data_IF_408930649852
#
_entry.id   IF_408930649852
#
_cell.length_a   1.000
_cell.length_b   1.000
_cell.length_c   1.000
_cell.angle_alpha   90.00
_cell.angle_beta   90.00
_cell.angle_gamma   90.00
#
_symmetry.space_group_name_H-M   'P 1'
#
loop_
_entity.id
_entity.type
_entity.pdbx_description
1 polymer ?
#
# COMPACT_ATOMS: atom_id res chain seq x y z
N UNK A 1 24.62 26.01 -6.25
CA UNK A 1 22.93 25.93 -6.33
C UNK A 1 22.75 24.65 -5.93
N UNK A 2 22.45 24.25 -4.66
CA UNK A 2 22.25 23.19 -3.51
C UNK A 2 20.75 22.82 -3.91
N UNK A 3 20.47 21.57 -4.20
CA UNK A 3 19.33 21.13 -4.50
C UNK A 3 18.94 20.79 -2.91
N UNK A 4 18.04 21.72 -2.05
CA UNK A 4 17.27 21.26 -1.21
C UNK A 4 16.66 20.74 -0.48
N UNK A 5 16.38 19.32 -0.52
CA UNK A 5 15.07 18.61 -0.54
C UNK A 5 14.89 17.74 -1.61
N UNK A 6 15.89 16.57 -1.59
CA UNK A 6 15.62 15.43 -2.21
C UNK A 6 14.24 14.26 -2.28
N UNK A 7 13.22 14.87 -2.39
CA UNK A 7 12.06 13.32 -2.74
C UNK A 7 12.59 12.67 -4.21
N UNK A 8 12.42 11.24 -3.34
CA UNK A 8 12.50 9.92 -4.33
C UNK A 8 11.59 10.15 -5.44
N UNK A 9 10.36 10.64 -5.56
CA UNK A 9 9.72 11.11 -6.54
C UNK A 9 10.57 11.88 -7.47
N UNK A 10 11.30 13.03 -7.18
CA UNK A 10 11.94 13.80 -8.20
C UNK A 10 13.28 13.20 -8.45
N UNK A 11 14.03 12.12 -7.95
CA UNK A 11 15.17 11.86 -8.34
C UNK A 11 15.23 10.67 -9.49
N UNK A 12 14.46 9.52 -9.34
CA UNK A 12 14.38 8.86 -10.80
C UNK A 12 14.11 8.77 -11.88
N UNK A 13 12.98 9.86 -12.46
CA UNK A 13 12.81 10.69 -13.69
C UNK A 13 12.00 11.75 -14.08
N UNK A 14 13.06 12.12 -14.31
CA UNK A 14 12.35 14.05 -14.12
C UNK A 14 11.33 14.20 -15.04
N UNK A 15 11.05 13.17 -16.02
CA UNK A 15 9.84 13.55 -17.18
C UNK A 15 9.44 12.73 -16.66
N UNK A 16 9.05 11.92 -15.41
CA UNK A 16 7.40 11.35 -15.36
C UNK A 16 6.96 11.84 -14.25
N UNK A 17 7.49 13.07 -14.17
CA UNK A 17 6.40 14.25 -13.67
C UNK A 17 6.34 15.43 -14.48
N UNK A 18 5.88 15.58 -15.63
CA UNK A 18 5.97 16.14 -16.88
C UNK A 18 7.01 17.36 -16.89
N UNK A 19 8.71 16.81 -16.23
CA UNK A 19 9.43 17.60 -16.15
C UNK A 19 10.00 18.91 -15.31
N UNK A 20 9.02 18.74 -14.67
CA UNK A 20 8.35 20.11 -13.09
C UNK A 20 9.15 19.71 -12.12
N UNK A 21 10.28 19.17 -12.18
CA UNK A 21 11.26 18.63 -10.79
C UNK A 21 11.48 19.81 -9.94
N UNK A 22 11.62 20.87 -10.10
CA UNK A 22 12.08 21.51 -9.58
C UNK A 22 11.11 22.58 -9.00
N UNK A 23 9.99 22.77 -9.30
CA UNK A 23 8.56 23.42 -9.36
C UNK A 23 8.18 22.57 -8.12
N UNK A 24 8.63 21.14 -8.65
CA UNK A 24 7.74 20.46 -7.20
C UNK A 24 8.29 20.09 -6.39
N UNK A 25 9.72 20.38 -5.87
CA UNK A 25 10.52 20.84 -4.67
C UNK A 25 10.17 22.00 -4.31
N UNK A 26 10.61 22.86 -4.90
CA UNK A 26 9.78 24.40 -4.08
C UNK A 26 8.48 24.67 -3.67
N UNK A 27 6.95 24.07 -4.48
CA UNK A 27 6.17 23.68 -4.05
C UNK A 27 5.89 23.27 -2.70
N UNK A 28 6.49 21.70 -2.51
CA UNK A 28 6.65 20.54 -1.31
C UNK A 28 7.07 21.54 -0.70
N UNK A 29 7.83 22.51 -0.56
CA UNK A 29 8.68 23.37 0.98
C UNK A 29 7.97 24.27 1.27
N UNK A 30 6.51 24.65 0.47
CA UNK A 30 5.86 26.08 0.80
C UNK A 30 4.93 24.75 1.82
N UNK A 31 4.26 24.02 1.00
CA UNK A 31 3.06 23.00 1.64
C UNK A 31 3.68 22.74 3.36
N UNK A 32 4.91 22.39 3.39
CA UNK A 32 5.97 21.65 4.84
C UNK A 32 5.54 22.85 5.49
N UNK A 33 6.38 24.38 5.41
CA UNK A 33 6.17 25.32 5.93
C UNK A 33 4.99 25.73 6.30
N UNK A 34 3.90 25.75 5.65
CA UNK A 34 2.52 25.92 6.14
C UNK A 34 2.10 24.84 7.04
N UNK A 35 2.46 23.72 7.04
CA UNK A 35 1.93 22.99 7.51
C UNK A 35 2.68 22.54 9.04
N UNK A 36 4.13 23.45 9.47
CA UNK A 36 4.70 23.70 10.29
C UNK A 36 4.00 24.53 10.84
N UNK A 37 3.64 25.84 10.32
CA UNK A 37 3.01 26.83 10.86
C UNK A 37 1.51 26.75 11.60
N UNK A 38 1.01 25.72 10.85
CA UNK A 38 -0.04 25.18 11.69
C UNK A 38 -0.34 24.17 12.95
N UNK A 39 0.86 23.51 12.64
CA UNK A 39 1.08 22.74 14.05
C UNK A 39 1.63 23.58 15.17
N UNK A 40 1.97 24.54 15.51
CA UNK A 40 3.07 25.51 16.43
C UNK A 40 1.72 26.27 16.31
N UNK A 41 0.76 26.90 16.11
CA UNK A 41 -0.25 27.38 16.33
C UNK A 41 -1.39 27.06 16.54
N UNK A 42 -1.22 25.88 16.74
CA UNK A 42 -2.79 24.85 17.28
C UNK A 42 -2.47 24.64 18.97
N UNK A 43 -3.57 24.57 19.10
CA UNK A 43 -3.30 24.29 20.68
C UNK A 43 -2.67 22.76 20.88
N UNK A 44 -1.75 22.41 21.60
CA UNK A 44 -1.18 21.40 21.80
C UNK A 44 -2.02 20.22 22.93
N UNK A 45 -3.25 19.92 22.18
CA UNK A 45 -3.76 18.83 23.34
C UNK A 45 -4.49 17.90 22.28
N UNK A 46 -4.07 16.52 22.37
CA UNK A 46 -4.57 15.42 21.48
C UNK A 46 -6.08 15.94 20.77
N UNK A 47 -6.90 16.73 21.05
CA UNK A 47 -8.09 16.55 20.39
C UNK A 47 -7.59 17.11 19.31
N UNK A 48 -7.44 18.53 19.66
CA UNK A 48 -7.36 19.76 18.49
C UNK A 48 -5.56 19.41 17.82
N UNK A 49 -4.71 18.54 17.89
CA UNK A 49 -4.08 17.67 16.98
C UNK A 49 -4.29 16.80 15.86
N UNK A 50 -5.37 16.18 16.65
CA UNK A 50 -5.90 14.75 15.74
C UNK A 50 -6.82 15.40 14.68
N UNK A 51 -7.43 16.94 15.48
CA UNK A 51 -8.52 17.33 14.20
C UNK A 51 -7.39 18.12 13.31
N UNK A 52 -6.08 19.05 13.53
CA UNK A 52 -5.37 19.60 12.80
C UNK A 52 -5.19 18.60 11.68
N UNK A 53 -4.91 17.14 12.15
CA UNK A 53 -4.08 15.84 10.92
C UNK A 53 -5.39 15.78 9.67
N UNK A 54 -6.53 15.40 10.27
CA UNK A 54 -7.68 15.43 9.05
C UNK A 54 -7.78 16.72 8.21
N UNK A 55 -7.27 17.72 8.83
CA UNK A 55 -7.11 19.25 8.05
C UNK A 55 -6.08 18.81 7.34
N UNK A 56 -4.47 18.71 7.94
CA UNK A 56 -3.85 18.54 7.38
C UNK A 56 -3.81 17.71 6.17
N UNK A 57 -4.48 16.58 6.01
CA UNK A 57 -4.60 14.98 5.04
C UNK A 57 -5.44 15.94 4.14
N UNK A 58 -6.61 16.40 4.12
CA UNK A 58 -7.34 17.15 2.98
C UNK A 58 -6.72 18.33 2.28
N UNK A 59 -5.97 19.26 3.18
CA UNK A 59 -5.26 20.52 2.29
C UNK A 59 -4.22 19.66 1.49
N UNK A 60 -2.95 19.15 1.84
CA UNK A 60 -2.31 17.83 0.89
C UNK A 60 -2.66 17.35 0.19
N UNK A 61 -3.72 16.62 0.38
CA UNK A 61 -4.48 15.56 -0.79
C UNK A 61 -4.24 16.90 -1.92
N UNK A 62 -5.21 18.14 -1.83
CA UNK A 62 -5.95 19.02 -2.90
C UNK A 62 -4.91 19.92 -3.37
N UNK A 63 -3.26 20.33 -2.88
CA UNK A 63 -2.34 20.49 -3.40
C UNK A 63 -1.58 19.48 -3.99
N UNK A 64 -1.65 18.49 -3.73
CA UNK A 64 -0.83 17.40 -4.53
C UNK A 64 -1.96 16.92 -6.24
N UNK A 65 -2.96 17.14 -5.79
CA UNK A 65 -3.54 17.39 -7.26
C UNK A 65 -3.54 18.59 -8.43
N UNK A 66 -3.16 19.67 -7.52
CA UNK A 66 -3.47 20.93 -8.38
C UNK A 66 -1.72 20.98 -8.27
N UNK A 67 -0.57 20.17 -8.11
CA UNK A 67 0.67 20.12 -8.68
C UNK A 67 0.31 19.01 -9.80
N UNK A 68 -0.33 17.92 -9.61
CA UNK A 68 -0.64 17.03 -10.92
C UNK A 68 -0.80 17.49 -12.03
N UNK A 69 -2.41 18.58 -11.76
CA UNK A 69 -2.75 19.30 -12.84
C UNK A 69 -1.59 20.20 -13.55
N UNK A 70 -1.19 21.41 -12.87
CA UNK A 70 -0.35 22.22 -13.32
C UNK A 70 0.72 21.50 -14.56
N UNK A 71 1.25 20.03 -13.65
CA UNK A 71 2.31 19.50 -14.60
C UNK A 71 2.19 18.67 -15.27
N UNK A 72 0.70 19.06 -15.52
CA UNK A 72 0.20 17.78 -16.35
C UNK A 72 0.30 16.18 -16.18
N UNK A 73 0.80 15.90 -15.36
CA UNK A 73 1.01 14.26 -14.62
C UNK A 73 -0.02 13.42 -15.54
N UNK A 74 0.13 12.20 -16.33
CA UNK A 74 -0.29 11.42 -15.99
C UNK A 74 -1.76 10.75 -15.27
N UNK A 75 -2.83 10.66 -15.57
CA UNK A 75 -3.73 10.79 -14.63
C UNK A 75 -4.06 11.74 -13.39
N UNK A 76 -3.29 12.95 -13.78
CA UNK A 76 -3.94 14.04 -12.50
C UNK A 76 -4.86 13.99 -11.83
N UNK A 77 -6.23 13.98 -12.26
CA UNK A 77 -7.67 13.31 -11.78
C UNK A 77 -7.12 12.28 -10.03
N UNK A 78 -6.22 11.77 -10.11
CA UNK A 78 -6.74 10.18 -9.31
C UNK A 78 -5.24 10.85 -8.43
N UNK A 79 -4.98 11.84 -8.37
CA UNK A 79 -3.59 12.85 -7.25
C UNK A 79 -4.58 13.46 -6.09
N UNK A 80 -4.29 12.69 -5.29
CA UNK A 80 -4.91 13.40 -3.79
C UNK A 80 -6.25 13.30 -3.37
N UNK A 81 -6.88 11.98 -4.22
CA UNK A 81 -8.37 11.61 -4.42
C UNK A 81 -8.35 10.27 -3.05
N UNK A 82 -9.25 10.82 -2.53
CA UNK A 82 -9.81 9.96 -1.22
C UNK A 82 -9.71 8.57 -1.60
N UNK A 83 -9.28 7.39 -1.26
CA UNK A 83 -9.47 5.94 -1.78
C UNK A 83 -11.07 5.92 -0.43
N UNK A 84 -11.31 6.24 0.35
CA UNK A 84 -12.15 6.09 1.32
C UNK A 84 -13.61 6.61 1.16
N UNK A 85 -13.25 7.99 0.55
CA UNK A 85 -14.34 9.02 0.27
C UNK A 85 -14.66 8.81 -1.11
N UNK A 86 -14.12 9.15 -2.28
CA UNK A 86 -14.48 9.25 -3.93
C UNK A 86 -13.58 8.31 -4.26
N UNK A 87 -12.89 7.32 -4.52
CA UNK A 87 -12.33 6.23 -5.16
C UNK A 87 -12.84 5.81 -5.72
N UNK A 88 -12.26 5.49 -6.88
CA UNK A 88 -13.18 4.67 -8.32
C UNK A 88 -13.01 2.87 -8.13
N UNK A 89 -11.93 2.66 -7.50
CA UNK A 89 -11.68 1.21 -7.48
C UNK A 89 -12.53 0.73 -6.23
N UNK A 90 -13.25 -0.67 -6.17
CA UNK A 90 -13.39 -1.38 -4.71
C UNK A 90 -11.90 -2.16 -4.53
N UNK A 91 -10.97 -1.92 -5.22
CA UNK A 91 -9.53 -2.61 -4.41
C UNK A 91 -8.52 -1.68 -5.01
N UNK A 92 -7.05 -1.47 -4.78
CA UNK A 92 -6.08 -1.38 -5.37
C UNK A 92 -5.11 -1.94 -4.92
N UNK A 93 -3.87 -1.78 -5.97
CA UNK A 93 -2.75 -2.27 -6.08
C UNK A 93 -1.56 -2.03 -6.59
N UNK A 94 -0.25 -2.36 -6.39
CA UNK A 94 0.82 -2.01 -6.69
C UNK A 94 1.63 -3.23 -7.06
N UNK A 95 2.30 -3.57 -8.17
CA UNK A 95 3.03 -4.40 -8.90
C UNK A 95 4.46 -4.04 -8.65
N UNK A 96 5.30 -5.12 -7.57
CA UNK A 96 6.51 -4.74 -7.83
C UNK A 96 7.40 -5.38 -8.73
N UNK A 97 7.58 -4.99 -10.11
CA UNK A 97 8.28 -4.96 -11.16
C UNK A 97 8.85 -3.79 -11.81
N UNK A 98 9.82 -3.47 -12.98
CA UNK A 98 10.05 -2.32 -13.27
C UNK A 98 11.09 -1.63 -12.24
N UNK A 99 10.73 -0.39 -11.79
CA UNK A 99 11.75 0.11 -11.43
C UNK A 99 11.31 -0.11 -9.06
N UNK A 100 10.78 -1.13 -9.40
CA UNK A 100 9.86 -1.42 -7.97
C UNK A 100 10.91 -3.00 -7.54
N UNK A 101 11.56 -3.51 -8.85
CA UNK A 101 11.95 -4.72 -8.59
C UNK A 101 12.99 -5.32 -7.61
N UNK A 102 13.45 -4.39 -7.41
CA UNK A 102 14.76 -4.40 -5.65
C UNK A 102 13.83 -4.36 -4.26
N UNK A 103 12.62 -3.64 -4.42
CA UNK A 103 11.31 -3.93 -3.16
C UNK A 103 10.78 -5.20 -3.85
N UNK A 104 10.38 -5.80 -4.83
CA UNK A 104 10.31 -7.37 -4.95
C UNK A 104 11.31 -8.28 -4.63
N UNK A 105 12.47 -8.09 -4.81
CA UNK A 105 13.66 -9.31 -4.39
C UNK A 105 13.46 -8.97 -2.82
N UNK A 106 13.71 -7.97 -1.83
CA UNK A 106 13.54 -7.96 -0.96
C UNK A 106 12.42 -9.02 -0.06
N UNK A 107 11.36 -8.29 -0.58
CA UNK A 107 9.98 -8.98 -0.03
C UNK A 107 10.03 -10.71 -0.24
N UNK A 108 10.34 -11.06 -1.46
CA UNK A 108 10.53 -12.20 -2.00
C UNK A 108 11.42 -13.19 -0.83
N UNK A 109 12.38 -12.44 -0.66
CA UNK A 109 13.45 -13.17 0.15
C UNK A 109 12.58 -13.23 1.82
N UNK A 110 12.30 -12.42 2.23
CA UNK A 110 11.63 -12.25 3.51
C UNK A 110 9.95 -13.69 3.63
N UNK A 111 9.72 -13.73 2.08
CA UNK A 111 8.71 -14.98 2.23
C UNK A 111 9.14 -16.05 2.21
N UNK A 112 10.10 -16.00 1.09
CA UNK A 112 10.82 -17.11 1.19
C UNK A 112 11.82 -17.98 2.43
N UNK A 113 12.13 -17.00 3.64
CA UNK A 113 12.68 -17.72 4.18
C UNK A 113 11.66 -18.06 5.38
N UNK A 114 10.16 -17.88 5.20
CA UNK A 114 9.74 -18.15 6.23
C UNK A 114 8.81 -19.30 5.44
N UNK A 115 8.81 -19.54 3.89
CA UNK A 115 8.43 -21.12 3.54
C UNK A 115 9.26 -22.08 3.21
N UNK A 116 10.67 -22.31 4.17
CA UNK A 116 11.78 -23.18 4.54
C UNK A 116 11.28 -24.28 5.38
N UNK A 117 10.23 -23.70 5.93
CA UNK A 117 10.07 -25.19 7.21
C UNK A 117 8.60 -25.70 6.88
N UNK A 118 7.92 -24.64 5.72
CA UNK A 118 6.60 -25.40 5.22
C UNK A 118 7.00 -26.26 3.80
N UNK A 119 5.96 -27.76 3.56
CA UNK A 119 6.00 -28.49 3.05
C UNK A 119 5.70 -28.79 1.63
N UNK A 120 6.49 -27.90 0.99
CA UNK A 120 6.25 -27.25 0.01
C UNK A 120 6.55 -28.71 -1.34
N UNK A 121 6.83 -30.15 -1.01
CA UNK A 121 7.41 -30.77 -1.70
C UNK A 121 6.26 -32.12 -1.56
N UNK A 122 5.25 -32.06 -0.37
CA UNK A 122 4.51 -33.27 0.33
C UNK A 122 3.02 -32.92 0.19
N UNK A 123 2.15 -33.32 0.80
CA UNK A 123 0.63 -33.39 0.91
C UNK A 123 0.24 -32.77 2.03
N UNK A 124 1.06 -33.06 3.22
CA UNK A 124 0.99 -32.23 4.21
C UNK A 124 1.33 -31.31 4.76
N UNK A 125 1.08 -30.32 5.75
CA UNK A 125 -0.26 -29.96 6.49
C UNK A 125 -0.52 -28.70 6.82
N UNK A 126 0.76 -27.93 7.10
CA UNK A 126 1.15 -26.37 7.61
C UNK A 126 0.98 -25.51 6.50
N UNK A 127 -0.19 -25.14 5.66
CA UNK A 127 -0.77 -24.18 4.72
C UNK A 127 -0.54 -23.17 5.19
N UNK A 128 -0.75 -22.73 6.86
CA UNK A 128 -0.88 -21.19 7.20
C UNK A 128 0.37 -20.95 7.92
N UNK A 129 0.95 -20.19 8.08
CA UNK A 129 2.07 -19.59 9.51
C UNK A 129 1.58 -18.21 9.70
N UNK A 130 1.91 -18.30 11.14
CA UNK A 130 1.02 -16.48 11.72
C UNK A 130 2.54 -16.63 12.37
N UNK A 131 3.26 -15.00 12.13
CA UNK A 131 4.48 -14.42 12.98
C UNK A 131 3.63 -12.87 13.92
N UNK A 132 3.75 -12.79 15.19
CA UNK A 132 3.00 -12.09 15.53
C UNK A 132 4.00 -11.24 16.22
N UNK A 133 4.05 -10.10 16.86
CA UNK A 133 4.79 -8.61 17.44
C UNK A 133 4.20 -8.26 18.15
N UNK A 134 4.31 -7.17 19.40
CA UNK A 134 4.39 -5.88 20.12
C UNK A 134 5.53 -5.15 19.83
N UNK A 135 5.05 -4.16 19.43
CA UNK A 135 6.61 -2.86 18.96
C UNK A 135 5.96 -1.49 19.43
N UNK A 136 6.34 -1.14 19.83
CA UNK A 136 6.03 0.49 20.71
C UNK A 136 4.42 0.70 20.89
N UNK A 137 3.94 -0.99 21.90
CA UNK A 137 2.79 -1.00 22.68
C UNK A 137 1.50 -1.29 21.47
N UNK A 138 1.99 -1.50 20.00
CA UNK A 138 1.35 -2.35 19.01
C UNK A 138 1.58 -3.31 18.64
N UNK A 139 0.56 -4.46 18.54
CA UNK A 139 0.32 -5.57 18.17
C UNK A 139 0.33 -5.39 16.62
N UNK A 140 1.20 -6.39 15.81
CA UNK A 140 1.24 -6.33 14.48
C UNK A 140 1.48 -7.66 14.18
N UNK A 141 0.92 -8.48 12.95
CA UNK A 141 1.30 -9.72 12.84
C UNK A 141 1.18 -9.79 11.02
N UNK A 142 1.83 -11.49 10.56
CA UNK A 142 1.89 -11.56 9.33
C UNK A 142 1.38 -12.77 8.89
N UNK A 143 0.55 -13.04 8.19
CA UNK A 143 -0.05 -14.74 8.27
C UNK A 143 0.00 -14.74 6.80
N UNK A 144 0.42 -15.80 6.45
CA UNK A 144 0.91 -16.38 5.35
C UNK A 144 -0.12 -17.83 4.78
N UNK A 145 -0.80 -17.71 4.17
CA UNK A 145 -1.61 -18.93 3.47
C UNK A 145 -0.52 -19.46 1.82
N UNK A 146 -0.45 -20.61 1.67
CA UNK A 146 0.07 -21.04 0.51
C UNK A 146 -1.87 -21.87 0.32
N UNK A 147 -1.87 -21.38 -1.47
CA UNK A 147 -2.68 -21.60 -2.21
C UNK A 147 -3.08 -22.58 -3.38
N UNK A 148 -3.04 -23.70 -3.36
CA UNK A 148 -3.57 -24.73 -4.62
C UNK A 148 -4.66 -24.76 -5.16
N UNK A 149 -4.56 -25.20 -6.24
CA UNK A 149 -6.13 -25.16 -7.30
C UNK A 149 -7.03 -25.36 -6.70
N UNK A 150 -7.20 -26.42 -5.84
CA UNK A 150 -8.14 -26.55 -5.61
C UNK A 150 -8.63 -25.63 -4.32
N UNK A 151 -8.16 -25.16 -3.43
CA UNK A 151 -8.01 -24.22 -2.55
C UNK A 151 -8.89 -22.82 -3.13
N UNK A 152 -8.31 -22.02 -4.03
CA UNK A 152 -8.95 -21.17 -5.19
C UNK A 152 -10.53 -21.49 -6.06
N UNK A 153 -10.30 -22.84 -5.89
CA UNK A 153 -11.72 -23.31 -6.94
C UNK A 153 -12.86 -23.35 -5.77
N UNK A 154 -12.52 -23.90 -4.49
CA UNK A 154 -13.00 -24.66 -3.58
C UNK A 154 -13.93 -23.00 -2.76
N UNK A 155 -12.77 -21.92 -3.06
CA UNK A 155 -13.44 -20.38 -2.73
C UNK A 155 -14.24 -19.95 -3.68
N UNK A 156 -14.28 -20.12 -4.83
CA UNK A 156 -14.81 -19.72 -5.99
C UNK A 156 -14.21 -18.18 -6.70
N UNK A 157 -12.82 -18.60 -6.35
CA UNK A 157 -12.10 -16.81 -6.63
C UNK A 157 -12.11 -16.95 -7.96
N UNK A 158 -11.80 -17.98 -8.99
CA UNK A 158 -11.90 -18.29 -10.39
C UNK A 158 -12.75 -18.00 -11.24
N UNK A 159 -14.28 -18.02 -10.36
CA UNK A 159 -15.51 -17.77 -10.96
C UNK A 159 -16.50 -16.79 -10.78
N UNK A 160 -16.74 -16.09 -11.28
CA UNK A 160 -17.69 -14.60 -10.72
C UNK A 160 -18.72 -15.39 -10.57
N UNK A 161 -19.14 -13.96 -9.20
CA UNK A 161 -20.24 -13.96 -9.26
C UNK A 161 -21.41 -14.28 -10.08
N UNK A 162 -22.53 -15.28 -9.75
CA UNK A 162 -23.75 -15.02 -11.05
C UNK A 162 -24.40 -13.62 -10.34
N UNK A 163 -25.57 -13.66 -11.20
CA UNK A 163 -26.56 -12.66 -10.92
C UNK A 163 -27.72 -13.01 -10.32
N UNK A 164 -27.83 -14.21 -10.13
CA UNK A 164 -28.84 -14.78 -8.71
C UNK A 164 -28.20 -14.94 -7.67
N UNK A 165 -26.73 -14.70 -7.48
CA UNK A 165 -26.25 -15.05 -6.54
C UNK A 165 -26.40 -13.21 -5.99
N UNK A 166 -26.25 -12.57 -7.02
CA UNK A 166 -26.25 -10.96 -6.69
C UNK A 166 -27.70 -10.42 -5.94
N UNK A 167 -28.13 -11.11 -6.57
CA UNK A 167 -30.08 -10.84 -6.31
C UNK A 167 -30.60 -11.12 -4.95
N UNK A 168 -29.69 -12.02 -4.00
CA UNK A 168 -29.96 -12.22 -3.26
C UNK A 168 -29.85 -11.20 -1.90
N UNK A 169 -28.58 -9.97 -2.17
CA UNK A 169 -27.87 -9.12 -1.52
C UNK A 169 -28.66 -7.59 -2.08
N UNK A 170 -28.49 -7.61 -3.47
CA UNK A 170 -28.80 -6.10 -4.20
C UNK A 170 -30.02 -6.43 -5.07
N UNK A 171 -30.81 -5.00 -4.98
CA UNK A 171 -31.61 -4.77 -6.26
C UNK A 171 -30.75 -4.61 -7.37
N UNK A 172 -32.00 -4.67 -8.59
CA UNK A 172 -31.52 -4.49 -10.07
C UNK A 172 -30.42 -3.70 -9.90
N UNK A 173 -30.90 -1.81 -9.71
CA UNK A 173 -29.88 -1.10 -9.79
C UNK A 173 -28.28 -0.92 -8.96
N UNK A 174 -28.62 -1.52 -8.15
CA UNK A 174 -27.35 -2.02 -7.46
C UNK A 174 -26.72 -2.69 -7.93
N UNK A 175 -27.10 -4.14 -8.73
CA UNK A 175 -26.01 -5.33 -9.14
C UNK A 175 -25.69 -4.58 -10.82
N UNK A 176 -26.40 -3.44 -11.42
CA UNK A 176 -26.09 -2.51 -12.60
C UNK A 176 -24.81 -2.26 -12.46
N UNK A 177 -24.69 -1.08 -10.89
CA UNK A 177 -23.62 -0.61 -10.95
C UNK A 177 -21.96 -1.20 -10.43
N UNK A 178 -22.57 -2.49 -9.91
CA UNK A 178 -21.61 -3.58 -9.46
C UNK A 178 -20.87 -4.13 -11.03
N UNK A 179 -22.01 -3.82 -12.08
CA UNK A 179 -21.36 -4.73 -13.73
C UNK A 179 -20.91 -3.25 -14.63
N UNK A 180 -20.89 -2.90 -14.01
CA UNK A 180 -20.56 -1.29 -14.95
C UNK A 180 -18.78 -0.89 -14.60
N UNK A 181 -17.78 -1.08 -15.50
CA UNK A 181 -16.74 -0.35 -15.41
C UNK A 181 -16.29 0.90 -14.65
N UNK A 182 -15.84 0.66 -13.43
CA UNK A 182 -15.19 1.94 -12.46
C UNK A 182 -15.00 3.41 -12.95
N UNK A 183 -14.45 3.37 -14.55
CA UNK A 183 -14.33 4.55 -15.12
C UNK A 183 -15.12 5.31 -16.01
N UNK A 184 -16.39 4.32 -15.99
CA UNK A 184 -17.45 4.73 -16.62
C UNK A 184 -18.62 5.56 -15.59
N UNK A 185 -18.72 5.63 -14.30
CA UNK A 185 -19.23 6.36 -13.25
C UNK A 185 -19.29 7.19 -12.81
N UNK A 186 -20.48 8.53 -12.65
CA UNK A 186 -20.34 8.98 -11.80
C UNK A 186 -19.79 8.94 -10.52
N UNK A 187 -19.55 10.30 -9.35
CA UNK A 187 -19.17 10.40 -8.47
C UNK A 187 -20.06 9.96 -7.57
N UNK A 188 -21.71 10.63 -7.86
CA UNK A 188 -22.48 9.59 -7.19
C UNK A 188 -23.02 8.06 -7.53
N UNK A 189 -22.56 7.50 -8.64
CA UNK A 189 -22.63 5.96 -9.01
C UNK A 189 -22.15 5.30 -7.98
N UNK A 190 -20.42 6.25 -8.03
CA UNK A 190 -19.18 5.39 -7.32
C UNK A 190 -19.97 5.41 -5.70
N UNK A 191 -20.22 6.46 -5.28
CA UNK A 191 -20.61 6.52 -3.98
C UNK A 191 -21.84 5.22 -3.58
N UNK A 192 -22.91 5.10 -4.59
CA UNK A 192 -23.91 4.29 -4.68
C UNK A 192 -23.37 2.94 -4.26
N UNK A 193 -22.50 2.79 -5.13
CA UNK A 193 -21.51 1.17 -5.44
C UNK A 193 -21.12 0.84 -3.68
N UNK A 194 -20.26 1.77 -3.50
CA UNK A 194 -19.20 1.48 -2.25
C UNK A 194 -20.76 1.07 -0.91
N UNK A 195 -21.56 2.19 -0.93
CA UNK A 195 -22.85 1.58 0.22
C UNK A 195 -23.28 0.00 -0.27
N UNK A 196 -23.40 0.33 -1.13
CA UNK A 196 -23.75 -1.34 -1.68
C UNK A 196 -22.70 -2.39 -0.90
N UNK A 197 -21.34 -2.08 -1.45
CA UNK A 197 -20.33 -2.93 -1.32
C UNK A 197 -19.92 -3.36 0.63
N UNK A 198 -20.25 -1.90 0.90
CA UNK A 198 -20.41 -2.06 2.41
C UNK A 198 -21.13 -2.59 2.95
N UNK A 199 -22.69 -2.63 2.67
CA UNK A 199 -23.70 -3.65 2.61
C UNK A 199 -23.46 -4.70 2.41
N UNK A 200 -22.59 -5.61 1.79
CA UNK A 200 -22.46 -6.84 1.27
C UNK A 200 -21.07 -7.17 2.43
N UNK A 201 -20.77 -6.64 2.74
CA UNK A 201 -19.47 -6.54 3.71
C UNK A 201 -20.04 -7.12 5.05
N UNK A 202 -21.04 -6.63 5.68
CA UNK A 202 -21.83 -6.53 6.62
C UNK A 202 -22.58 -7.78 6.36
N UNK A 203 -23.19 -8.14 5.33
CA UNK A 203 -24.29 -9.39 5.12
C UNK A 203 -23.59 -10.48 5.07
N UNK A 204 -22.67 -10.25 4.56
CA UNK A 204 -22.19 -11.84 3.69
C UNK A 204 -20.48 -11.45 3.18
N UNK A 205 -19.40 -11.16 3.95
CA UNK A 205 -18.22 -11.26 4.33
C UNK A 205 -17.51 -11.89 3.21
N UNK A 206 -17.93 -13.19 3.26
CA UNK A 206 -17.28 -14.27 2.43
C UNK A 206 -17.44 -13.72 0.76
N UNK A 207 -18.41 -13.59 0.50
CA UNK A 207 -19.38 -12.94 -0.83
C UNK A 207 -18.70 -11.97 -1.28
N UNK A 208 -18.54 -10.85 -0.44
CA UNK A 208 -17.39 -9.39 -0.32
C UNK A 208 -16.08 -10.07 -0.90
N UNK A 209 -15.56 -11.03 0.07
CA UNK A 209 -14.02 -11.33 -0.04
C UNK A 209 -13.61 -12.05 -1.86
N UNK A 210 -14.94 -12.64 -1.97
CA UNK A 210 -14.78 -13.40 -3.65
C UNK A 210 -15.10 -12.26 -4.47
N UNK A 211 -15.72 -11.59 -4.44
CA UNK A 211 -16.15 -10.70 -5.66
C UNK A 211 -14.93 -9.82 -5.88
N UNK A 212 -13.71 -9.62 -4.44
CA UNK A 212 -12.54 -8.54 -4.92
C UNK A 212 -11.68 -9.88 -5.47
N UNK A 213 -11.64 -10.42 -4.66
CA UNK A 213 -10.58 -12.08 -5.34
C UNK A 213 -10.71 -12.48 -6.86
N UNK A 214 -12.11 -12.64 -7.28
CA UNK A 214 -12.23 -12.83 -8.52
C UNK A 214 -11.60 -11.67 -9.96
N UNK A 215 -11.98 -10.42 -9.59
CA UNK A 215 -11.73 -9.14 -10.33
C UNK A 215 -9.73 -9.12 -10.48
N UNK A 216 -9.41 -9.29 -8.89
CA UNK A 216 -7.61 -9.64 -8.69
C UNK A 216 -7.19 -10.86 -9.55
N UNK A 217 -7.76 -11.96 -9.43
CA UNK A 217 -7.41 -13.07 -10.62
C UNK A 217 -7.40 -12.72 -11.97
N UNK A 218 -8.60 -12.13 -12.23
CA UNK A 218 -9.13 -12.18 -13.58
C UNK A 218 -7.75 -11.27 -14.32
N UNK A 219 -7.68 -9.78 -13.10
CA UNK A 219 -6.60 -9.20 -13.83
C UNK A 219 -4.81 -9.89 -13.78
N UNK A 220 -4.61 -10.48 -12.98
CA UNK A 220 -3.46 -11.39 -12.73
C UNK A 220 -2.92 -12.29 -13.61
N UNK A 221 -4.24 -13.15 -14.10
CA UNK A 221 -4.23 -14.05 -15.56
C UNK A 221 -4.25 -13.17 -16.72
N UNK A 222 -4.50 -11.79 -16.76
CA UNK A 222 -4.29 -10.72 -18.19
C UNK A 222 -3.07 -10.43 -17.64
N UNK A 223 -1.95 -9.88 -16.45
CA UNK A 223 -0.66 -9.60 -16.50
C UNK A 223 0.22 -10.65 -16.69
N UNK A 224 -0.08 -11.57 -16.03
CA UNK A 224 1.07 -12.62 -15.89
C UNK A 224 0.07 -13.97 -16.30
N UNK A 225 0.12 -14.13 -17.67
CA UNK A 225 -0.58 -15.52 -18.21
C UNK A 225 0.45 -16.30 -18.02
N UNK A 226 -0.33 -17.66 -17.51
CA UNK A 226 0.43 -18.94 -17.37
C UNK A 226 0.58 -19.81 -18.45
N UNK A 227 2.25 -20.32 -19.20
CA UNK A 227 2.64 -20.89 -20.42
C UNK A 227 1.00 -21.65 -20.46
N UNK A 228 0.73 -22.20 -22.38
CA UNK A 228 -0.16 -22.97 -22.31
C UNK A 228 0.70 -24.65 -22.94
N UNK A 229 -0.03 -25.55 -23.10
CA UNK A 229 0.33 -26.86 -23.67
C UNK A 229 0.15 -26.80 -25.09
N UNK A 230 0.38 -26.58 -26.15
CA UNK A 230 0.05 -26.98 -27.72
C UNK A 230 0.84 -27.46 -28.32
N UNK A 231 0.15 -28.47 -29.10
CA UNK A 231 0.77 -29.25 -30.18
C UNK A 231 0.57 -29.05 -31.62
N UNK A 232 1.69 -28.91 -32.21
CA UNK A 232 2.41 -29.07 -33.93
C UNK A 232 3.22 -30.01 -33.97
N UNK A 233 2.81 -30.37 -35.07
CA UNK A 233 3.39 -31.34 -35.83
C UNK A 233 3.43 -32.33 -35.03
N UNK A 234 2.81 -32.79 -33.81
CA UNK A 234 2.97 -33.79 -32.81
C UNK A 234 3.92 -34.01 -32.17
N UNK A 235 4.55 -32.49 -32.23
CA UNK A 235 5.07 -32.05 -30.73
C UNK A 235 4.86 -31.44 -29.63
N UNK A 236 5.03 -31.19 -28.92
CA UNK A 236 4.47 -30.69 -27.67
C UNK A 236 5.46 -29.75 -27.27
N UNK A 237 5.05 -28.67 -26.78
CA UNK A 237 6.12 -27.42 -26.45
C UNK A 237 4.65 -26.31 -25.26
N UNK A 238 5.35 -25.53 -24.79
CA UNK A 238 4.73 -24.40 -24.03
C UNK A 238 4.86 -23.22 -25.14
N UNK A 239 3.55 -22.50 -25.00
CA UNK A 239 3.54 -21.14 -25.63
C UNK A 239 3.22 -20.41 -24.83
N UNK A 240 4.34 -19.27 -24.43
CA UNK A 240 4.14 -18.44 -23.62
C UNK A 240 5.05 -17.59 -22.49
N UNK A 241 4.87 -16.84 -21.61
CA UNK A 241 6.43 -16.84 -20.25
C UNK A 241 6.44 -17.78 -19.23
N UNK A 242 7.43 -18.79 -19.30
CA UNK A 242 7.47 -19.99 -18.35
C UNK A 242 7.88 -19.56 -16.95
N UNK A 243 8.25 -18.36 -17.09
CA UNK A 243 8.37 -17.88 -16.05
C UNK A 243 7.35 -17.68 -14.93
N UNK A 244 6.32 -17.53 -15.26
CA UNK A 244 4.90 -17.42 -15.09
C UNK A 244 4.13 -18.67 -14.87
N UNK A 245 4.82 -19.96 -15.05
CA UNK A 245 3.77 -21.00 -14.31
C UNK A 245 3.70 -21.30 -13.18
N UNK A 246 2.83 -21.53 -12.87
CA UNK A 246 1.64 -21.50 -11.03
C UNK A 246 1.17 -22.65 -10.91
N UNK A 247 1.79 -23.53 -9.36
CA UNK A 247 1.52 -24.60 -9.10
C UNK A 247 0.25 -23.94 -7.56
N UNK A 248 0.92 -23.16 -7.09
CA UNK A 248 0.65 -22.72 -5.85
C UNK A 248 0.18 -20.97 -6.25
N UNK A 249 -0.38 -20.15 -5.09
CA UNK A 249 -0.67 -19.27 -4.78
C UNK A 249 -0.02 -18.86 -3.58
N UNK A 250 0.81 -17.68 -3.14
CA UNK A 250 0.99 -17.54 -1.52
C UNK A 250 0.19 -16.30 -1.49
N UNK A 251 -0.53 -16.03 -0.42
CA UNK A 251 -0.81 -14.77 0.48
C UNK A 251 -0.57 -14.59 1.72
N UNK A 252 -0.04 -13.37 1.75
CA UNK A 252 0.72 -12.96 2.72
C UNK A 252 -0.43 -11.84 3.17
N UNK A 253 -0.62 -11.62 4.51
CA UNK A 253 -1.66 -10.70 4.97
C UNK A 253 -0.91 -9.64 6.14
N UNK A 254 -0.34 -8.56 6.28
CA UNK A 254 0.12 -7.92 7.12
C UNK A 254 -1.57 -7.49 7.95
N UNK A 255 -1.29 -7.10 9.28
CA UNK A 255 -2.27 -7.02 10.02
C UNK A 255 -1.62 -5.53 11.17
N UNK A 256 -2.20 -5.06 11.10
CA UNK A 256 -1.87 -3.54 12.17
C UNK A 256 -3.28 -3.54 13.15
N UNK A 257 -3.06 -3.16 14.28
CA UNK A 257 -3.47 -3.12 15.34
C UNK A 257 -4.85 -1.58 15.42
N UNK A 258 -5.42 -1.71 15.40
CA UNK A 258 -6.47 0.07 14.83
C UNK A 258 -7.37 -0.38 16.16
N UNK A 259 -7.82 0.73 17.07
CA UNK A 259 -8.55 0.38 17.93
C UNK A 259 -8.67 -1.04 18.69
N UNK A 260 -7.41 -1.26 19.33
CA UNK A 260 -7.68 -2.63 19.64
C UNK A 260 -7.89 -3.73 18.81
N UNK A 261 -8.30 -3.24 18.07
CA UNK A 261 -8.55 -4.68 16.68
C UNK A 261 -7.42 -4.88 15.96
N UNK A 262 -7.14 -5.99 15.54
CA UNK A 262 -5.69 -6.42 14.21
C UNK A 262 -6.99 -6.56 12.91
N UNK A 263 -6.68 -5.37 11.97
CA UNK A 263 -6.91 -4.88 10.91
C UNK A 263 -6.02 -5.78 9.90
N UNK A 264 -7.09 -6.40 8.77
CA UNK A 264 -6.22 -6.27 7.55
C UNK A 264 -5.80 -5.32 7.05
N UNK A 265 -4.50 -5.29 6.39
CA UNK A 265 -3.37 -4.03 5.95
C UNK A 265 -3.14 -4.05 4.47
N UNK A 266 -2.33 -4.08 4.34
CA UNK A 266 -1.59 -4.49 3.35
C UNK A 266 -1.52 -6.42 2.81
N UNK A 267 -1.79 -6.91 2.04
CA UNK A 267 -1.97 -8.23 1.21
C UNK A 267 -0.90 -8.32 0.01
N UNK A 268 -0.29 -9.83 0.40
CA UNK A 268 1.24 -10.11 -0.39
C UNK A 268 0.28 -11.12 -1.22
N UNK A 269 0.64 -11.02 -2.43
CA UNK A 269 -0.29 -12.43 -3.63
C UNK A 269 1.31 -12.92 -4.60
N UNK A 270 1.88 -13.33 -4.53
CA UNK A 270 2.37 -14.14 -5.53
C UNK A 270 2.37 -15.45 -5.70
N UNK A 271 3.18 -16.30 -6.52
CA UNK A 271 3.23 -17.41 -7.07
C UNK A 271 4.55 -18.51 -6.77
N UNK A 272 3.88 -19.95 -7.09
CA UNK A 272 5.11 -20.88 -6.80
C UNK A 272 5.06 -21.71 -8.05
N UNK A 273 5.81 -22.45 -8.29
CA UNK A 273 5.65 -23.38 -9.52
C UNK A 273 6.12 -24.94 -8.92
N UNK A 274 5.98 -25.95 -8.76
CA UNK A 274 6.45 -26.87 -8.80
C UNK A 274 7.17 -27.99 -10.24
N UNK A 275 7.91 -27.57 -10.06
CA UNK A 275 9.20 -28.43 -11.38
C UNK A 275 10.19 -29.81 -11.05
N UNK A 276 10.45 -30.40 -11.90
CA UNK A 276 11.80 -31.51 -11.42
C UNK A 276 12.54 -30.93 -11.49
N UNK A 277 13.17 -30.19 -12.27
CA UNK A 277 14.40 -29.33 -12.06
C UNK A 277 14.92 -28.40 -10.84
N UNK A 278 14.13 -27.89 -10.24
CA UNK A 278 14.18 -26.34 -9.20
C UNK A 278 13.21 -26.70 -7.93
N UNK A 279 13.51 -26.50 -6.87
CA UNK A 279 13.10 -26.54 -5.73
C UNK A 279 11.89 -25.18 -5.59
N UNK A 280 10.68 -25.01 -5.63
CA UNK A 280 9.68 -24.21 -5.91
C UNK A 280 9.70 -22.28 -5.42
N UNK A 281 10.85 -22.69 -3.98
CA UNK A 281 11.29 -21.33 -3.12
C UNK A 281 12.29 -20.90 -4.16
N UNK A 282 13.21 -21.59 -4.69
CA UNK A 282 14.16 -21.01 -5.57
C UNK A 282 13.64 -20.57 -7.13
N UNK A 283 12.79 -21.25 -7.50
CA UNK A 283 12.20 -20.75 -8.70
C UNK A 283 11.31 -19.60 -8.35
N UNK A 284 11.00 -19.46 -7.26
CA UNK A 284 10.01 -18.04 -6.70
C UNK A 284 10.64 -17.15 -6.53
N UNK A 285 11.84 -17.34 -6.43
CA UNK A 285 12.84 -15.92 -5.74
C UNK A 285 13.64 -15.56 -7.31
N UNK A 286 13.47 -16.09 -8.06
CA UNK A 286 14.26 -16.10 -9.44
C UNK A 286 12.99 -15.35 -11.10
N UNK A 287 12.06 -15.83 -10.17
CA UNK A 287 10.57 -15.77 -11.85
C UNK A 287 9.04 -14.80 -11.00
N UNK A 288 8.95 -14.85 -9.73
CA UNK A 288 7.64 -14.68 -9.56
C UNK A 288 7.78 -12.99 -9.13
N UNK A 289 6.70 -12.63 -9.11
CA UNK A 289 6.32 -10.74 -8.77
C UNK A 289 5.71 -10.87 -8.26
N UNK A 290 5.95 -10.02 -6.70
CA UNK A 290 5.19 -9.92 -5.63
C UNK A 290 3.91 -8.76 -5.96
N UNK A 291 2.56 -9.00 -6.00
CA UNK A 291 1.56 -8.16 -6.00
C UNK A 291 0.83 -7.49 -4.36
N UNK A 292 1.18 -6.20 -4.34
CA UNK A 292 0.97 -5.50 -2.90
C UNK A 292 -0.81 -5.33 -3.37
N UNK A 293 -1.76 -6.10 -3.00
CA UNK A 293 -2.71 -5.54 -2.50
C UNK A 293 -2.83 -4.53 -1.41
N UNK A 294 -3.05 -3.73 -1.70
CA UNK A 294 -3.51 -2.44 -0.61
C UNK A 294 -4.78 -2.61 0.30
N UNK A 295 -4.54 -1.93 1.61
CA UNK A 295 -5.47 -2.18 2.42
C UNK A 295 -7.05 -1.87 1.78
N UNK A 296 -8.31 -2.59 2.45
CA UNK A 296 -9.66 -2.45 2.25
C UNK A 296 -10.22 -0.60 2.33
N UNK A 297 -11.00 -0.20 1.25
CA UNK A 297 -10.72 1.24 1.68
C UNK A 297 -12.07 1.53 2.66
N UNK A 298 -12.90 0.65 2.95
CA UNK A 298 -14.00 0.30 4.10
C UNK A 298 -13.05 0.84 5.58
N UNK A 299 -11.82 0.31 5.12
CA UNK A 299 -10.91 0.27 7.13
C UNK A 299 -10.27 1.60 7.28
N UNK A 300 -10.04 2.26 6.10
CA UNK A 300 -9.17 3.30 5.66
C UNK A 300 -9.36 4.47 7.11
N UNK A 301 -10.69 5.40 6.69
CA UNK A 301 -11.10 5.80 7.97
C UNK A 301 -10.63 5.52 9.27
N UNK A 302 -11.08 4.36 9.66
CA UNK A 302 -10.70 3.47 10.90
C UNK A 302 -8.92 3.94 11.33
N UNK A 303 -8.34 3.36 10.53
CA UNK A 303 -6.98 3.44 9.98
C UNK A 303 -6.53 5.00 10.54
N UNK A 304 -7.14 5.48 9.75
CA UNK A 304 -7.18 7.21 9.40
C UNK A 304 -6.89 7.74 11.41
N UNK A 305 -8.00 7.68 11.64
CA UNK A 305 -7.94 7.83 13.55
C UNK A 305 -6.93 7.18 14.42
N UNK A 306 -6.48 5.79 14.17
CA UNK A 306 -5.28 5.74 14.80
C UNK A 306 -4.15 6.38 14.26
N UNK A 307 -3.77 6.67 13.24
CA UNK A 307 -2.47 7.40 12.89
C UNK A 307 -2.32 8.77 12.95
N UNK A 308 -4.04 9.89 12.83
CA UNK A 308 -4.34 10.94 13.66
C UNK A 308 -3.68 11.16 15.36
N UNK A 309 -3.95 9.79 16.00
CA UNK A 309 -3.79 10.02 17.37
C UNK A 309 -2.02 9.72 17.13
N UNK A 310 -1.55 8.83 16.56
CA UNK A 310 0.03 8.72 16.55
C UNK A 310 0.56 10.10 16.19
N UNK A 311 0.10 10.81 15.16
CA UNK A 311 0.53 12.42 14.66
C UNK A 311 0.27 13.35 15.81
N UNK A 312 -0.88 13.35 16.51
CA UNK A 312 -0.61 14.15 17.92
C UNK A 312 0.17 13.86 19.26
N UNK A 313 0.46 12.57 19.25
CA UNK A 313 1.83 11.79 19.79
C UNK A 313 3.13 12.72 19.18
N UNK A 314 3.19 12.44 17.72
CA UNK A 314 4.60 12.56 17.46
C UNK A 314 4.99 14.42 17.28
N UNK A 315 3.60 15.00 17.62
CA UNK A 315 3.70 16.04 17.60
C UNK A 315 4.07 17.10 19.18
N UNK A 316 3.60 16.03 20.31
CA UNK A 316 4.17 16.36 21.66
C UNK A 316 4.87 15.85 22.22
N UNK A 317 6.00 15.21 21.34
CA UNK A 317 7.15 14.12 22.30
C UNK A 317 8.14 15.71 22.54
N UNK A 318 8.54 15.93 23.51
CA UNK A 318 9.76 16.65 24.08
C UNK A 318 11.15 16.96 22.78
N UNK A 319 10.97 18.25 22.90
CA UNK A 319 12.47 18.31 21.58
C UNK A 319 13.58 17.49 21.92
N UNK A 320 13.70 17.39 23.11
CA UNK A 320 15.09 16.88 23.78
C UNK A 320 14.94 15.01 23.07
N UNK A 321 13.71 14.77 23.06
CA UNK A 321 13.81 13.30 22.92
C UNK A 321 13.41 12.63 21.27
N UNK A 322 14.67 13.14 20.68
CA UNK A 322 15.15 12.56 18.97
C UNK A 322 14.45 11.20 19.25
N UNK A 323 14.68 10.65 19.30
CA UNK A 323 14.61 9.00 19.50
C UNK A 323 12.89 8.07 19.61
N UNK A 324 12.31 8.95 20.77
CA UNK A 324 10.32 8.93 20.77
C UNK A 324 10.74 9.74 19.64
N UNK A 325 10.83 10.75 18.60
CA UNK A 325 10.08 11.69 17.91
C UNK A 325 10.40 10.41 16.52
N UNK A 326 11.43 9.83 16.58
CA UNK A 326 11.61 9.12 15.82
C UNK A 326 11.12 7.40 15.12
N UNK A 327 10.84 6.76 16.54
CA UNK A 327 10.38 5.66 16.38
C UNK A 327 8.91 6.16 16.28
N UNK A 328 8.37 7.67 16.60
CA UNK A 328 6.34 8.01 16.74
C UNK A 328 6.34 7.89 15.40
N UNK A 329 7.21 8.67 14.48
CA UNK A 329 7.22 9.21 13.04
C UNK A 329 6.82 8.06 12.23
N UNK A 330 8.46 7.19 11.96
CA UNK A 330 8.36 5.74 11.54
C UNK A 330 6.82 4.88 12.09
N UNK A 331 6.84 4.99 13.16
CA UNK A 331 5.29 4.07 13.43
C UNK A 331 4.13 4.99 12.36
N UNK A 332 3.71 6.45 12.33
CA UNK A 332 2.95 6.84 11.76
C UNK A 332 3.28 6.55 10.54
N UNK A 333 4.25 6.90 9.47
CA UNK A 333 3.99 6.25 8.28
C UNK A 333 4.33 4.75 7.65
N UNK A 334 5.08 4.56 8.77
CA UNK A 334 4.34 2.70 8.62
C UNK A 334 2.79 2.68 8.32
N UNK A 335 1.67 2.94 9.39
CA UNK A 335 0.80 3.43 9.01
C UNK A 335 -0.02 3.95 8.09
N UNK A 336 0.80 4.72 7.72
CA UNK A 336 -0.34 5.80 6.32
C UNK A 336 0.15 4.96 5.05
N UNK A 337 1.30 4.54 5.42
CA UNK A 337 1.96 3.17 3.79
C UNK A 337 1.13 2.02 3.50
N UNK A 338 0.39 1.48 4.73
CA UNK A 338 -0.12 0.23 5.13
C UNK A 338 -1.91 0.71 4.78
N UNK A 339 -2.29 1.98 4.99
CA UNK A 339 -3.27 2.71 4.45
C UNK A 339 -3.51 2.92 3.22
N UNK A 340 -2.72 4.04 2.73
CA UNK A 340 -2.47 4.11 1.24
C UNK A 340 -3.89 5.58 1.21
N UNK A 341 -3.84 6.33 1.98
CA UNK A 341 -5.48 6.24 1.93
C UNK A 341 -5.45 7.49 0.68
N UNK A 342 -5.15 7.86 -0.15
CA UNK A 342 -5.00 8.50 -1.59
C UNK A 342 -4.46 7.12 -3.04
N UNK A 343 -5.69 7.67 -3.80
CA UNK A 343 -5.45 7.06 -5.12
C UNK A 343 -3.96 6.82 -5.95
N UNK A 344 -3.65 8.03 -5.75
CA UNK A 344 -2.39 8.38 -6.31
C UNK A 344 -1.54 9.41 -5.03
N UNK A 345 -0.25 9.83 -4.83
CA UNK A 345 0.41 10.41 -4.05
C UNK A 345 0.27 10.80 -2.53
N UNK A 346 -0.18 9.22 -2.06
CA UNK A 346 -0.36 8.87 -0.78
C UNK A 346 0.94 8.95 0.26
N UNK A 347 2.37 8.73 -1.04
CA UNK A 347 3.21 8.59 -0.03
C UNK A 347 4.16 9.81 0.09
N UNK A 348 3.68 11.09 -0.93
CA UNK A 348 4.44 12.13 -0.97
C UNK A 348 3.74 13.28 -0.04
N UNK A 349 2.41 12.99 0.00
CA UNK A 349 1.44 13.86 1.15
C UNK A 349 2.33 12.83 2.65
N UNK A 350 2.73 11.83 3.01
CA UNK A 350 3.27 11.62 3.96
C UNK A 350 4.30 12.24 4.32
N UNK A 351 5.22 12.29 3.34
CA UNK A 351 6.66 12.91 3.28
C UNK A 351 6.75 14.18 3.53
N UNK A 352 5.11 15.08 3.60
CA UNK A 352 5.16 16.58 3.56
C UNK A 352 4.86 16.22 4.86
N UNK A 353 3.52 15.41 6.05
CA UNK A 353 3.66 15.45 6.90
C UNK A 353 4.65 15.03 8.16
N UNK A 354 5.60 13.82 7.48
CA UNK A 354 6.51 13.86 8.24
C UNK A 354 7.74 14.98 8.17
N UNK A 355 7.76 15.74 7.13
CA UNK A 355 8.58 16.86 7.15
C UNK A 355 7.82 18.30 8.27
N UNK A 356 6.82 18.66 8.37
CA UNK A 356 5.57 19.16 8.63
C UNK A 356 5.97 19.25 10.41
N UNK A 357 6.51 17.95 10.40
CA UNK A 357 6.34 17.48 12.25
C UNK A 357 7.62 17.91 12.79
N UNK A 358 8.58 17.11 11.77
CA UNK A 358 9.75 17.51 12.34
C UNK A 358 10.49 18.80 12.13
N UNK A 359 9.93 19.72 11.17
CA UNK A 359 10.05 21.12 11.12
C UNK A 359 9.06 21.64 12.51
N UNK A 360 8.48 21.25 12.97
CA UNK A 360 7.74 22.10 14.11
C UNK A 360 8.30 21.67 15.63
N UNK A 361 9.30 20.86 15.22
CA UNK A 361 10.72 20.77 15.98
C UNK A 361 11.94 21.36 15.86
N UNK A 362 11.67 22.14 14.93
CA UNK A 362 12.78 23.05 14.42
C UNK A 362 14.02 21.64 13.69
N UNK A 363 14.00 20.91 13.31
CA UNK A 363 14.07 19.91 11.88
C UNK A 363 14.14 19.83 11.16
N UNK A 364 15.07 19.90 9.72
CA UNK A 364 15.17 19.51 9.07
C UNK A 364 14.96 17.77 8.24
N UNK A 365 14.31 17.46 7.85
CA UNK A 365 14.10 15.82 7.38
C UNK A 365 14.46 15.91 5.85
N UNK A 366 15.46 14.77 5.22
CA UNK A 366 15.87 14.93 3.76
C UNK A 366 15.70 13.05 3.77
N UNK A 367 15.98 12.53 2.69
CA UNK A 367 15.36 11.26 1.99
C UNK A 367 16.65 10.72 1.31
N UNK A 368 16.95 9.53 1.58
CA UNK A 368 18.21 8.62 0.85
C UNK A 368 17.29 8.45 -0.46
N UNK A 369 18.16 8.56 -1.44
CA UNK A 369 17.31 8.48 -2.83
C UNK A 369 17.19 7.08 -3.20
N UNK A 370 17.59 6.12 -2.39
CA UNK A 370 17.94 4.73 -2.96
C UNK A 370 16.20 3.82 -2.63
N UNK A 371 16.16 4.60 -1.14
CA UNK A 371 15.01 3.64 -0.15
C UNK A 371 13.82 4.91 0.22
N UNK A 372 12.90 4.27 -0.65
CA UNK A 372 11.05 4.88 -0.53
C UNK A 372 10.92 5.04 0.60
N UNK A 373 10.40 5.39 1.58
CA UNK A 373 10.11 5.03 2.96
C UNK A 373 8.94 4.40 3.03
N UNK A 374 7.74 4.48 1.90
CA UNK A 374 6.64 3.71 1.86
C UNK A 374 6.69 2.59 1.16
N UNK A 375 7.96 1.95 0.26
CA UNK A 375 7.94 0.93 -0.14
C UNK A 375 8.48 0.07 0.93
N UNK A 376 9.77 0.52 1.56
CA UNK A 376 9.79 -0.13 2.26
C UNK A 376 9.16 -0.59 3.74
N UNK A 377 8.58 0.49 4.17
CA UNK A 377 6.95 -0.07 5.29
C UNK A 377 6.68 -1.47 4.45
N UNK A 378 6.18 -1.53 3.13
CA UNK A 378 4.99 -2.15 2.43
C UNK A 378 6.10 -3.34 1.97
N UNK A 379 7.41 -3.39 2.05
CA UNK A 379 7.66 -4.52 1.81
C UNK A 379 8.91 -5.08 2.95
N UNK A 380 8.56 -4.73 4.57
CA UNK A 380 8.49 -4.86 6.08
C UNK A 380 7.40 -5.29 6.80
N UNK A 381 6.81 -6.24 6.54
CA UNK A 381 5.35 -6.44 6.91
C UNK A 381 5.24 -6.53 8.45
N UNK A 382 6.28 -7.13 8.95
CA UNK A 382 6.23 -6.82 10.67
C UNK A 382 7.28 -5.20 10.84
N UNK A 383 6.59 -4.22 11.81
CA UNK A 383 7.02 -2.89 12.43
C UNK A 383 8.19 -3.27 12.27
N UNK A 384 8.71 -3.95 13.36
CA UNK A 384 9.91 -4.00 13.80
C UNK A 384 11.26 -3.87 12.44
N UNK A 385 10.81 -4.47 11.66
CA UNK A 385 11.85 -4.58 10.51
C UNK A 385 11.92 -3.30 9.83
N UNK A 386 10.79 -2.46 9.60
CA UNK A 386 10.77 -1.01 9.08
C UNK A 386 11.25 -0.57 9.92
N UNK A 387 11.00 -0.45 11.17
CA UNK A 387 11.51 0.62 12.35
C UNK A 387 13.22 0.57 12.50
N UNK A 388 13.90 -0.87 12.39
CA UNK A 388 15.31 -0.85 12.74
C UNK A 388 15.67 -0.07 10.92
N UNK A 389 15.25 -0.38 9.75
CA UNK A 389 16.37 0.63 8.99
C UNK A 389 15.40 1.79 8.96
N UNK A 390 14.48 2.48 9.49
CA UNK A 390 13.87 3.92 9.36
C UNK A 390 15.00 5.19 9.69
N UNK A 391 15.82 4.77 10.42
CA UNK A 391 17.13 5.78 10.58
C UNK A 391 18.16 6.11 9.41
N UNK A 392 18.66 5.05 8.70
CA UNK A 392 19.24 4.73 7.71
C UNK A 392 17.77 5.22 6.01
N UNK A 393 17.12 5.06 6.37
CA UNK A 393 16.16 5.93 4.94
C UNK A 393 16.13 7.74 5.34
N UNK A 394 15.98 8.57 6.37
CA UNK A 394 16.21 9.85 6.95
C UNK A 394 17.71 10.24 7.33
N UNK A 395 17.74 11.53 7.19
CA UNK A 395 18.35 12.81 7.40
C UNK A 395 17.88 13.54 8.33
N UNK A 396 17.97 13.98 9.82
CA UNK A 396 17.80 15.30 10.57
C UNK A 396 18.88 15.93 10.45
N UNK A 397 18.88 17.06 10.29
CA UNK A 397 19.48 18.49 10.35
C UNK A 397 18.79 19.76 10.97
N UNK A 398 19.73 20.68 11.85
CA UNK A 398 19.14 21.45 12.01
C UNK A 398 18.31 22.72 11.12
N UNK A 399 17.06 23.05 11.40
CA UNK A 399 16.65 23.84 10.26
C UNK A 399 16.86 25.01 10.30
N UNK A 400 17.84 25.54 11.26
CA UNK A 400 18.33 27.14 11.32
C UNK A 400 19.84 26.94 10.93
N UNK A 401 20.40 26.19 10.29
CA UNK A 401 21.46 25.74 9.61
C UNK A 401 21.37 26.48 8.00
N UNK A 402 20.20 26.51 7.67
CA UNK A 402 20.08 27.36 5.80
C UNK A 402 19.53 28.40 6.11
N UNK A 403 19.46 29.35 7.09
CA UNK A 403 19.37 30.82 7.05
C UNK A 403 21.00 31.64 6.97
N UNK A 404 21.95 30.65 7.00
CA UNK A 404 23.21 31.73 7.29
C UNK A 404 24.38 31.15 5.72
N UNK A 405 23.83 31.23 4.78
CA UNK A 405 23.94 31.24 3.06
C UNK A 405 23.08 31.95 2.92
#
# INVERSE_FOLDING_TARGET
MNNIFPNYIVDREPMRYGGYQEDYQLKSKEIIREGIRKIKISPQDNNSLTALFFNLLEQFGTQRRKIAEAHETLEAAKFGLRRDIDGLNDWYHTILDGVYQDYNAKILGLLANHLQDMALETKSSQRNKKLAETCLNHNFSLEIKLLESEDYTALKWNRATSLEEFKHYFNESQISLLQINEEDLSINEIRERRQAMKKLKESNIELYIRTKMVSFFSMMNKQFPSPKLVSQDGQQYYEGHTKNFKSFFLLGTARLQVNKKLFASTQYFTWLYRDAENRPVERMLKCSTVILIHQDNLLINETLQEIASIFAKAVLVPQENLNELKNTMALLRYYLAHAMPFERGSAAIGEWIEGAVYGSHGLKVTYQKEKQVDLEALTSPLFSQFLNEYSDMICLTDAHEDLRE
#
